data_IF_541563107707
#
_entry.id   IF_541563107707
#
_cell.length_a   1.000
_cell.length_b   1.000
_cell.length_c   1.000
_cell.angle_alpha   90.00
_cell.angle_beta   90.00
_cell.angle_gamma   90.00
#
_symmetry.space_group_name_H-M   'P 1'
#
loop_
_entity.id
_entity.type
_entity.pdbx_description
1 polymer ?
#
# COMPACT_ATOMS: atom_id res chain seq x y z
N UNK A 1 -6.25 1.59 -3.66
CA UNK A 1 -5.47 0.39 -2.51
C UNK A 1 -6.75 0.85 -1.43
N UNK A 2 -6.74 -0.91 -0.76
CA UNK A 2 -7.28 0.02 0.52
C UNK A 2 -7.06 -0.53 1.58
N UNK A 3 -6.95 0.22 2.83
CA UNK A 3 -6.01 0.61 3.88
C UNK A 3 -6.87 0.73 4.92
N UNK A 4 -7.21 -0.05 6.22
CA UNK A 4 -7.59 -0.07 7.22
C UNK A 4 -7.29 1.20 8.23
N UNK A 5 -8.60 1.69 9.41
CA UNK A 5 -8.47 2.48 9.98
C UNK A 5 -9.78 1.98 10.86
N UNK A 6 -9.44 2.52 12.22
CA UNK A 6 -10.19 2.15 13.30
C UNK A 6 -11.51 3.66 13.24
N UNK A 7 -12.91 2.93 12.99
CA UNK A 7 -14.13 3.38 13.21
C UNK A 7 -14.76 3.62 14.39
N UNK A 8 -15.28 4.91 14.67
CA UNK A 8 -15.83 5.24 15.94
C UNK A 8 -16.97 4.78 16.30
N UNK A 9 -17.79 4.51 14.72
CA UNK A 9 -19.12 4.24 15.06
C UNK A 9 -19.80 5.43 14.08
N UNK A 10 -19.25 7.00 13.94
CA UNK A 10 -19.95 7.84 12.96
C UNK A 10 -18.72 8.67 12.11
N UNK A 11 -19.72 9.04 10.84
CA UNK A 11 -18.67 9.93 10.03
C UNK A 11 -18.32 9.25 8.80
N UNK A 12 -18.63 7.94 9.15
CA UNK A 12 -18.10 6.62 7.87
C UNK A 12 -18.73 6.79 6.65
N UNK A 13 -18.03 7.21 5.35
CA UNK A 13 -18.67 7.83 4.07
C UNK A 13 -19.06 6.34 3.23
N UNK A 14 -18.72 6.97 1.58
CA UNK A 14 -19.06 5.82 0.83
C UNK A 14 -17.55 5.31 0.87
N UNK A 15 -16.33 5.59 0.69
CA UNK A 15 -14.85 4.79 1.21
C UNK A 15 -14.80 4.15 2.65
N UNK A 16 -15.86 3.79 3.04
CA UNK A 16 -15.91 3.17 4.36
C UNK A 16 -16.36 1.48 4.44
N UNK A 17 -15.37 0.64 4.77
CA UNK A 17 -15.94 -0.58 4.02
C UNK A 17 -15.66 -1.62 5.55
N UNK A 18 -16.63 -2.21 5.60
CA UNK A 18 -16.79 -3.61 6.88
C UNK A 18 -15.78 -4.85 6.69
N UNK A 19 -15.66 -5.06 5.27
CA UNK A 19 -14.52 -5.90 5.06
C UNK A 19 -13.92 -5.26 3.97
N UNK A 20 -12.72 -5.78 4.20
CA UNK A 20 -11.43 -5.81 3.31
C UNK A 20 -12.20 -5.86 1.16
N UNK A 21 -12.48 -6.72 1.06
CA UNK A 21 -13.21 -7.69 0.00
C UNK A 21 -13.95 -6.85 -0.15
N UNK A 22 -15.34 -6.03 0.34
CA UNK A 22 -16.03 -5.09 -0.42
C UNK A 22 -14.92 -3.82 -1.08
N UNK A 23 -14.33 -3.35 -0.22
CA UNK A 23 -13.58 -2.47 -0.75
C UNK A 23 -12.64 -2.67 -1.76
N UNK A 24 -12.28 -4.07 -2.42
CA UNK A 24 -11.52 -4.29 -2.99
C UNK A 24 -12.80 -4.76 -4.67
N UNK A 25 -13.38 -5.03 -4.49
CA UNK A 25 -14.76 -5.22 -5.10
C UNK A 25 -15.07 -3.74 -5.56
N UNK A 26 -15.16 -2.87 -4.88
CA UNK A 26 -15.44 -1.54 -5.41
C UNK A 26 -14.79 -0.47 -6.03
N UNK A 27 -13.23 -0.63 -5.56
CA UNK A 27 -12.04 0.47 -5.42
C UNK A 27 -10.89 0.07 -6.93
N UNK A 28 -10.97 -1.40 -6.78
CA UNK A 28 -9.89 -2.30 -7.71
C UNK A 28 -10.31 -2.12 -9.14
N UNK A 29 -10.42 -1.12 -9.81
CA UNK A 29 -10.75 -0.79 -10.90
C UNK A 29 -9.54 0.12 -11.63
N UNK A 30 -8.66 -0.72 -12.24
CA UNK A 30 -6.92 0.03 -13.00
C UNK A 30 -7.03 1.67 -13.06
N UNK A 31 -5.69 1.51 -11.87
CA UNK A 31 -4.92 2.84 -11.92
C UNK A 31 -3.82 2.23 -12.96
N UNK A 32 -4.20 2.29 -14.39
CA UNK A 32 -3.33 1.84 -15.58
C UNK A 32 -2.86 3.33 -16.40
N UNK A 33 -2.72 3.68 -15.64
CA UNK A 33 -2.15 5.82 -16.01
C UNK A 33 -1.36 6.08 -15.37
N UNK A 34 -1.33 5.79 -13.79
CA UNK A 34 -0.25 6.39 -12.70
C UNK A 34 0.84 5.48 -12.87
N UNK A 35 1.41 5.98 -11.90
CA UNK A 35 3.12 5.79 -11.29
C UNK A 35 2.53 5.24 -9.85
N UNK A 36 3.45 3.93 -9.01
CA UNK A 36 2.89 3.63 -8.33
C UNK A 36 2.97 4.72 -6.97
N UNK A 37 1.48 4.60 -5.80
CA UNK A 37 1.39 5.44 -4.63
C UNK A 37 0.24 6.69 -5.57
N UNK A 38 0.42 6.68 -6.56
CA UNK A 38 -0.72 7.60 -7.24
C UNK A 38 0.12 8.91 -7.88
N UNK A 39 1.24 8.97 -7.79
CA UNK A 39 2.13 10.05 -8.60
C UNK A 39 2.15 10.24 -10.16
N UNK A 40 1.80 11.24 -10.38
CA UNK A 40 1.82 11.56 -11.89
C UNK A 40 2.70 10.94 -12.49
N UNK A 41 2.25 10.60 -13.70
CA UNK A 41 3.62 9.87 -14.61
C UNK A 41 3.96 10.93 -15.52
N UNK A 42 5.43 11.03 -16.24
CA UNK A 42 6.15 11.87 -16.43
C UNK A 42 5.50 12.61 -18.05
N UNK A 43 5.51 10.76 -18.34
CA UNK A 43 4.93 10.75 -19.79
C UNK A 43 4.43 9.32 -20.02
N UNK A 44 3.53 9.51 -21.72
CA UNK A 44 3.98 8.04 -21.88
C UNK A 44 4.92 7.61 -22.46
N UNK A 45 4.94 6.15 -22.41
CA UNK A 45 5.90 5.45 -23.25
C UNK A 45 5.28 4.46 -23.73
N UNK A 46 6.41 3.84 -24.94
CA UNK A 46 5.48 2.78 -25.75
C UNK A 46 7.39 1.96 -26.01
N UNK A 47 7.21 0.87 -26.32
CA UNK A 47 8.73 -0.28 -26.57
C UNK A 47 9.62 0.51 -26.99
N UNK A 48 9.21 1.13 -28.19
CA UNK A 48 10.45 2.05 -28.78
C UNK A 48 10.70 3.44 -28.11
N UNK A 49 9.85 4.09 -27.21
CA UNK A 49 10.75 5.21 -26.53
C UNK A 49 11.61 5.00 -25.68
N UNK A 50 12.47 5.70 -25.15
CA UNK A 50 13.14 5.45 -23.87
C UNK A 50 12.67 6.74 -22.86
N UNK A 51 12.47 6.36 -21.70
CA UNK A 51 12.14 7.54 -20.81
C UNK A 51 13.12 8.10 -20.13
N UNK A 52 12.51 9.60 -19.87
CA UNK A 52 14.06 10.48 -19.03
C UNK A 52 14.83 9.92 -18.09
N UNK A 53 16.03 10.34 -18.14
CA UNK A 53 17.40 9.64 -17.41
C UNK A 53 16.47 9.93 -15.26
N UNK A 54 16.49 8.90 -15.08
CA UNK A 54 16.08 8.26 -13.71
C UNK A 54 14.55 8.09 -13.70
N UNK A 55 14.06 7.96 -14.94
CA UNK A 55 12.46 7.17 -14.83
C UNK A 55 12.96 5.56 -16.03
N UNK A 56 11.85 4.96 -15.38
CA UNK A 56 11.85 3.84 -16.20
C UNK A 56 9.85 3.67 -16.73
N UNK A 57 9.57 2.74 -17.61
CA UNK A 57 8.81 2.38 -18.46
C UNK A 57 7.68 1.71 -17.84
N UNK A 58 6.75 1.94 -17.37
CA UNK A 58 5.68 0.83 -16.72
C UNK A 58 4.91 0.71 -17.44
N UNK A 59 4.86 -0.14 -17.96
CA UNK A 59 4.34 -1.11 -19.67
C UNK A 59 2.76 -1.56 -18.73
N UNK A 60 1.94 -0.99 -19.39
CA UNK A 60 0.66 -1.72 -19.47
C UNK A 60 0.33 -3.14 -20.10
N UNK A 61 -0.60 -4.11 -19.64
CA UNK A 61 -1.10 -5.50 -20.84
C UNK A 61 -0.99 -4.74 -22.51
N UNK A 62 -1.64 -3.29 -22.86
CA UNK A 62 -1.64 -2.90 -23.94
C UNK A 62 -0.50 -2.24 -24.78
N UNK A 63 0.50 -2.98 -24.43
CA UNK A 63 1.68 -1.88 -24.66
C UNK A 63 2.51 -0.34 -25.10
N UNK A 64 1.18 0.00 -24.48
CA UNK A 64 0.97 1.64 -23.34
C UNK A 64 1.93 1.82 -22.10
N UNK A 65 2.70 2.55 -21.63
CA UNK A 65 2.99 2.57 -20.59
C UNK A 65 3.27 3.66 -19.88
N UNK A 66 3.51 4.16 -18.62
CA UNK A 66 3.87 5.62 -18.19
C UNK A 66 5.33 5.23 -18.03
N UNK A 67 6.10 6.52 -17.85
CA UNK A 67 7.45 6.96 -17.76
C UNK A 67 7.65 7.04 -16.51
N UNK A 68 7.99 7.00 -15.35
CA UNK A 68 7.72 6.67 -13.66
C UNK A 68 9.47 6.87 -12.96
N UNK A 69 9.36 7.56 -12.07
CA UNK A 69 10.61 7.37 -11.87
C UNK A 69 10.89 7.07 -10.72
N UNK A 70 12.17 6.25 -11.04
CA UNK A 70 13.01 5.17 -10.57
C UNK A 70 12.71 5.34 -8.85
N UNK A 71 13.46 6.45 -8.48
CA UNK A 71 13.30 6.95 -6.94
C UNK A 71 11.96 7.12 -6.13
N UNK A 72 10.85 7.33 -7.12
CA UNK A 72 9.36 7.23 -5.94
C UNK A 72 8.96 5.94 -6.30
N UNK A 73 9.06 5.17 -7.34
CA UNK A 73 9.34 3.62 -7.63
C UNK A 73 9.80 2.94 -6.16
N UNK A 74 11.36 3.00 -6.34
CA UNK A 74 11.86 2.81 -5.22
C UNK A 74 11.29 2.79 -3.48
N UNK A 75 10.72 4.29 -3.59
CA UNK A 75 10.38 4.62 -2.08
C UNK A 75 9.38 4.03 -1.94
N UNK A 76 8.10 4.00 -2.88
CA UNK A 76 7.02 3.12 -2.97
C UNK A 76 7.50 1.56 -2.23
N UNK A 77 7.84 1.19 -3.33
CA UNK A 77 8.38 -0.54 -3.12
C UNK A 77 8.64 -0.81 -1.47
N UNK A 78 9.53 -0.07 -0.98
CA UNK A 78 9.88 0.34 0.74
C UNK A 78 8.62 0.46 1.40
N UNK A 79 7.42 1.03 0.94
CA UNK A 79 6.62 1.50 1.66
C UNK A 79 5.43 0.27 1.68
N UNK A 80 5.40 -0.35 0.82
CA UNK A 80 4.92 -1.45 0.66
C UNK A 80 4.79 -3.04 1.26
N UNK A 81 6.76 -2.91 1.64
CA UNK A 81 7.26 -3.84 1.72
C UNK A 81 8.44 -2.81 3.01
N UNK A 82 8.20 -2.54 4.32
CA UNK A 82 8.65 -1.92 5.22
C UNK A 82 9.26 -2.89 6.04
N UNK A 83 10.34 -2.67 6.73
CA UNK A 83 10.82 -3.23 7.70
C UNK A 83 11.09 -2.31 9.32
N UNK A 84 10.44 -3.79 10.32
CA UNK A 84 10.78 -3.03 11.78
C UNK A 84 12.37 -2.90 11.87
N UNK A 85 12.79 -1.75 12.69
CA UNK A 85 13.81 -1.70 13.67
C UNK A 85 14.46 -2.92 14.62
N UNK A 86 12.54 -3.42 15.70
CA UNK A 86 12.86 -4.44 16.06
C UNK A 86 11.71 -5.05 15.89
N UNK A 87 11.81 -6.28 16.16
CA UNK A 87 10.97 -7.17 16.08
C UNK A 87 10.58 -7.44 14.01
N UNK A 88 9.19 -7.72 14.22
CA UNK A 88 8.52 -8.19 12.85
C UNK A 88 7.38 -7.75 12.45
N UNK A 89 7.46 -7.26 11.22
CA UNK A 89 5.94 -6.38 10.76
C UNK A 89 5.28 -7.53 11.18
N UNK A 90 3.76 -6.69 11.36
CA UNK A 90 2.66 -7.49 11.45
C UNK A 90 2.00 -7.79 10.35
N UNK A 91 1.48 -9.10 9.91
CA UNK A 91 1.20 -9.27 8.87
C UNK A 91 -0.39 -10.00 9.54
N UNK A 92 -1.47 -10.10 8.42
CA UNK A 92 -2.70 -10.55 8.89
C UNK A 92 -3.06 -11.70 7.97
N UNK A 93 -3.47 -12.99 7.81
CA UNK A 93 -3.95 -13.99 6.99
C UNK A 93 -5.68 -13.32 6.18
N UNK A 94 -5.39 -12.81 4.75
CA UNK A 94 -6.42 -12.85 3.93
C UNK A 94 -6.83 -14.03 3.20
N UNK A 95 -7.87 -13.69 2.31
CA UNK A 95 -7.98 -14.81 1.42
C UNK A 95 -7.02 -15.14 0.31
N UNK A 96 -6.40 -14.08 0.51
CA UNK A 96 -5.14 -14.43 -0.91
C UNK A 96 -4.03 -14.65 -0.39
N UNK A 97 -4.05 -15.00 0.88
CA UNK A 97 -2.69 -15.73 2.18
C UNK A 97 -2.32 -13.87 3.45
N UNK A 98 -1.24 -14.53 3.59
CA UNK A 98 -0.83 -13.76 4.22
C UNK A 98 0.12 -12.80 3.87
N UNK A 99 -0.53 -11.49 4.30
CA UNK A 99 -0.20 -9.87 4.09
C UNK A 99 0.18 -9.12 4.89
N UNK A 100 1.08 -7.80 4.79
CA UNK A 100 1.57 -7.11 5.41
C UNK A 100 0.32 -6.23 5.75
N UNK A 101 0.27 -6.09 7.10
CA UNK A 101 -1.00 -4.72 7.78
C UNK A 101 -0.47 -3.45 7.51
N UNK A 102 -0.86 -2.66 6.31
CA UNK A 102 -0.39 -1.03 5.91
C UNK A 102 -1.33 -0.24 6.23
N UNK A 103 -1.40 0.76 6.71
CA UNK A 103 -2.43 1.70 6.96
C UNK A 103 -1.80 3.17 6.57
N UNK A 104 -3.09 4.06 6.21
CA UNK A 104 -2.87 5.39 5.48
C UNK A 104 -1.48 6.43 6.44
N UNK A 105 -2.06 6.01 7.80
CA UNK A 105 -1.78 7.18 8.71
C UNK A 105 -1.63 6.51 10.07
N UNK A 106 -0.80 6.37 10.72
CA UNK A 106 -1.21 6.09 12.66
C UNK A 106 -2.04 6.83 13.29
N UNK A 107 -2.58 7.96 12.75
CA UNK A 107 -3.58 8.51 13.40
C UNK A 107 -5.26 8.03 13.57
N UNK A 108 -5.12 6.86 12.03
CA UNK A 108 -5.97 6.13 11.76
C UNK A 108 -6.01 4.99 13.14
N UNK A 109 -5.12 4.60 13.77
CA UNK A 109 -5.45 3.32 15.14
C UNK A 109 -5.58 2.06 14.42
N UNK A 110 -4.82 1.87 13.47
CA UNK A 110 -5.50 0.56 12.79
C UNK A 110 -4.62 -0.99 13.33
N UNK A 111 -3.39 -0.24 14.10
CA UNK A 111 -2.63 -1.40 14.49
C UNK A 111 -3.35 -1.61 16.07
N UNK A 112 -3.10 -3.52 16.01
CA UNK A 112 -3.60 -3.79 17.45
C UNK A 112 -2.83 -3.21 18.79
N UNK A 113 -3.42 -3.87 19.92
CA UNK A 113 -2.57 -3.50 21.17
C UNK A 113 -1.69 -4.63 20.92
N UNK A 114 -0.36 -3.75 21.50
CA UNK A 114 0.66 -4.51 22.01
C UNK A 114 2.13 -4.06 20.36
N UNK A 115 0.72 -3.59 19.21
CA UNK A 115 1.81 -3.14 18.38
C UNK A 115 2.23 -1.56 18.19
N UNK A 116 3.15 -1.49 17.66
CA UNK A 116 4.27 0.38 17.69
C UNK A 116 3.39 0.08 16.54
N UNK A 117 3.05 1.49 16.31
CA UNK A 117 3.07 2.06 14.75
C UNK A 117 3.87 3.38 14.09
N UNK A 118 4.49 2.60 12.81
CA UNK A 118 5.34 3.31 12.47
C UNK A 118 5.09 4.34 11.37
N UNK A 119 5.14 5.49 10.96
CA UNK A 119 4.55 6.07 10.11
C UNK A 119 5.89 6.85 8.96
N UNK A 120 5.17 6.45 7.65
CA UNK A 120 6.20 6.36 6.85
C UNK A 120 5.96 7.86 5.82
N UNK A 121 6.54 7.88 4.47
CA UNK A 121 5.63 8.68 3.94
C UNK A 121 4.46 8.35 3.25
N UNK A 122 4.34 7.36 2.35
CA UNK A 122 3.39 6.98 1.67
C UNK A 122 2.54 6.37 2.97
N UNK A 123 2.80 5.24 3.16
CA UNK A 123 2.56 4.05 3.92
C UNK A 123 2.68 4.85 5.32
N UNK A 124 1.78 3.64 6.33
CA UNK A 124 1.96 3.31 8.10
C UNK A 124 2.17 1.89 8.20
N UNK A 125 2.98 1.31 9.06
CA UNK A 125 3.09 0.33 9.02
C UNK A 125 2.95 -0.25 10.89
N UNK A 126 2.57 -1.71 11.27
CA UNK A 126 2.84 -2.10 12.80
C UNK A 126 4.17 -3.04 12.74
N UNK A 127 4.56 -3.00 13.48
CA UNK A 127 5.70 -3.23 14.20
C UNK A 127 5.24 -4.42 15.23
N UNK A 128 5.77 -5.68 15.20
CA UNK A 128 5.44 -6.28 16.89
C UNK A 128 6.46 -5.83 17.94
N UNK A 129 6.76 -5.77 19.05
CA UNK A 129 8.25 -6.03 19.70
C UNK A 129 8.65 -6.90 20.27
N UNK A 130 8.12 -8.37 19.50
CA UNK A 130 8.86 -9.54 19.65
C UNK A 130 8.46 -10.36 18.33
N UNK A 131 9.66 -11.15 18.31
CA UNK A 131 9.88 -11.62 16.80
C UNK A 131 8.31 -12.68 16.36
N UNK A 132 7.18 -13.34 17.51
CA UNK A 132 6.55 -14.21 17.18
C UNK A 132 5.18 -13.67 18.02
N UNK A 133 4.82 -12.90 17.46
CA UNK A 133 2.74 -12.28 17.76
C UNK A 133 2.51 -13.14 16.29
N UNK A 134 1.88 -13.92 16.03
CA UNK A 134 0.85 -14.09 15.17
C UNK A 134 -0.68 -13.71 15.60
N UNK A 135 -1.35 -12.51 15.25
CA UNK A 135 -3.01 -12.64 15.59
C UNK A 135 -3.52 -13.48 14.73
N UNK A 136 -4.28 -14.62 16.48
CA UNK A 136 -5.13 -15.82 15.72
C UNK A 136 -6.55 -14.70 15.26
N UNK A 137 -7.02 -15.16 14.12
CA UNK A 137 -7.99 -14.29 13.85
C UNK A 137 -9.27 -14.69 14.45
N UNK A 138 -10.21 -13.72 14.61
CA UNK A 138 -11.75 -14.09 15.18
C UNK A 138 -12.63 -13.73 13.52
#
# INVERSE_FOLDING_TARGET
MCLPYSYSGCGGGSNSFGMLRDCLLQCQKADASYCSGGVKSLRPCSPSMTCPAGSSCHMSATKSGVCCSDRNEAEWRAAINPKCAKGSVLKIRTAGGLQILLGRSCQHKFCPLGFECVQGKYLAHCCAPDENVELVGQ
#
